data_IF_086203922558
#
_entry.id   IF_086203922558
#
_cell.length_a   1.000
_cell.length_b   1.000
_cell.length_c   1.000
_cell.angle_alpha   90.00
_cell.angle_beta   90.00
_cell.angle_gamma   90.00
#
_symmetry.space_group_name_H-M   'P 1'
#
loop_
_entity.id
_entity.type
_entity.pdbx_description
1 polymer ?
#
# COMPACT_ATOMS: atom_id res chain seq x y z
N UNK A 1 -16.37 -3.31 -4.15
CA UNK A 1 -15.78 -4.21 -2.82
C UNK A 1 -14.69 -4.53 -3.75
N UNK A 2 -13.44 -4.63 -3.22
CA UNK A 2 -12.30 -5.76 -4.19
C UNK A 2 -11.57 -6.95 -3.05
N UNK A 3 -11.88 -7.90 -3.03
CA UNK A 3 -11.37 -8.87 -1.70
C UNK A 3 -10.71 -9.99 -2.43
N UNK A 4 -10.11 -10.60 -1.53
CA UNK A 4 -9.38 -11.77 -1.60
C UNK A 4 -9.11 -11.54 -3.12
N UNK A 5 -8.41 -10.87 -3.33
CA UNK A 5 -7.68 -10.88 -4.85
C UNK A 5 -6.56 -10.73 -5.13
N UNK A 6 -6.00 -11.18 -5.62
CA UNK A 6 -4.31 -11.01 -6.10
C UNK A 6 -4.37 -10.41 -7.84
N UNK A 7 -3.19 -9.54 -7.73
CA UNK A 7 -3.45 -8.72 -9.11
C UNK A 7 -2.07 -8.48 -8.85
N UNK A 8 -1.35 -9.12 -10.18
CA UNK A 8 0.33 -9.19 -10.46
C UNK A 8 0.72 -9.57 -11.54
N UNK A 9 2.06 -9.42 -12.35
CA UNK A 9 2.87 -9.03 -13.41
C UNK A 9 1.94 -8.35 -14.30
N UNK A 10 1.56 -6.81 -14.16
CA UNK A 10 1.36 -5.89 -14.57
C UNK A 10 2.25 -5.60 -15.20
N UNK A 11 2.23 -5.24 -17.15
CA UNK A 11 3.62 -4.59 -17.52
C UNK A 11 3.56 -3.22 -17.14
N UNK A 12 2.53 -2.22 -16.35
CA UNK A 12 2.72 -0.60 -15.86
C UNK A 12 1.84 -0.79 -14.67
N UNK A 13 0.56 -0.30 -14.68
CA UNK A 13 -0.10 -0.58 -13.38
C UNK A 13 -0.66 -1.94 -12.98
N UNK A 14 -1.14 -1.73 -11.79
CA UNK A 14 -1.80 -3.14 -11.05
C UNK A 14 -3.51 -2.90 -11.33
N UNK A 15 -3.44 -1.39 -10.20
CA UNK A 15 -4.66 -0.97 -10.29
C UNK A 15 -4.82 0.54 -10.49
N UNK A 16 -5.04 0.98 -11.12
CA UNK A 16 -5.45 2.48 -11.27
C UNK A 16 -6.58 3.06 -10.77
N UNK A 17 -7.46 3.76 -9.62
CA UNK A 17 -8.59 3.91 -9.45
C UNK A 17 -8.54 5.90 -9.34
N UNK A 18 -8.85 6.38 -9.89
CA UNK A 18 -9.28 7.91 -10.42
C UNK A 18 -10.67 8.50 -9.40
N UNK A 19 -10.71 8.99 -8.34
CA UNK A 19 -11.63 9.48 -7.84
C UNK A 19 -12.56 8.89 -7.71
N UNK A 20 -12.72 7.13 -7.27
CA UNK A 20 -13.32 5.94 -7.22
C UNK A 20 -13.64 6.04 -5.84
N UNK A 21 -14.48 5.33 -5.40
CA UNK A 21 -14.68 4.93 -4.22
C UNK A 21 -14.74 3.00 -3.96
N UNK A 22 -13.86 2.92 -2.98
CA UNK A 22 -13.23 1.33 -3.09
C UNK A 22 -13.01 0.77 -1.59
N UNK A 23 -13.73 -0.24 -1.37
CA UNK A 23 -13.68 -0.92 -0.02
C UNK A 23 -12.84 -2.10 -0.35
N UNK A 24 -11.69 -2.27 0.01
CA UNK A 24 -10.68 -3.21 -0.11
C UNK A 24 -10.26 -4.06 0.99
N UNK A 25 -10.06 -5.52 0.90
CA UNK A 25 -9.40 -6.32 1.99
C UNK A 25 -8.85 -7.74 1.57
N UNK A 26 -8.00 -7.76 2.54
CA UNK A 26 -7.70 -9.39 2.08
C UNK A 26 -6.72 -9.39 0.71
N UNK A 27 -6.45 -8.44 -0.19
CA UNK A 27 -5.77 -8.06 -1.26
C UNK A 27 -4.27 -7.91 -1.47
N UNK A 28 -3.50 -8.21 -2.42
CA UNK A 28 -2.04 -9.16 -2.63
C UNK A 28 -2.20 -8.10 -4.03
N UNK A 29 -1.08 -7.20 -4.28
CA UNK A 29 -1.11 -6.53 -5.44
C UNK A 29 0.46 -6.45 -5.65
N UNK A 30 1.03 -7.53 -6.54
CA UNK A 30 2.26 -7.35 -6.58
C UNK A 30 3.30 -7.39 -8.03
N UNK A 31 4.30 -7.49 -7.93
CA UNK A 31 5.27 -7.85 -9.57
C UNK A 31 4.43 -6.30 -10.27
N UNK A 32 5.04 -5.23 -10.24
CA UNK A 32 3.96 -4.38 -11.46
C UNK A 32 5.46 -3.49 -12.02
N UNK A 33 5.16 -3.31 -13.31
CA UNK A 33 6.19 -3.18 -14.29
C UNK A 33 6.65 -0.98 -14.12
N UNK A 34 5.45 -0.37 -13.15
CA UNK A 34 5.66 1.05 -12.46
C UNK A 34 4.62 0.87 -11.04
N UNK A 35 3.98 0.94 -10.95
CA UNK A 35 3.45 0.45 -9.18
C UNK A 35 2.02 -0.10 -9.51
N UNK A 36 2.01 -0.51 -8.12
CA UNK A 36 1.04 -2.22 -7.68
C UNK A 36 -0.21 -1.18 -7.67
N UNK A 37 -0.84 -0.36 -7.09
CA UNK A 37 -1.52 0.58 -7.32
C UNK A 37 -1.08 2.46 -7.45
N UNK A 38 -2.24 2.93 -7.94
CA UNK A 38 -2.49 4.51 -8.35
C UNK A 38 -3.90 4.73 -7.81
N UNK A 39 -4.00 5.33 -6.75
CA UNK A 39 -4.87 6.38 -6.35
C UNK A 39 -4.68 7.99 -6.29
N UNK A 40 -5.47 8.49 -8.04
CA UNK A 40 -5.20 9.51 -8.41
C UNK A 40 -6.81 10.56 -8.31
N UNK A 41 -6.62 11.57 -8.46
CA UNK A 41 -8.02 12.46 -8.48
C UNK A 41 -8.48 12.34 -7.00
N UNK A 42 -8.07 11.91 -6.04
CA UNK A 42 -8.93 11.70 -4.60
C UNK A 42 -9.64 10.91 -4.81
N UNK A 43 -10.63 11.04 -3.80
CA UNK A 43 -11.70 9.87 -3.88
C UNK A 43 -12.07 9.28 -2.14
N UNK A 44 -12.20 8.22 -2.11
CA UNK A 44 -12.55 7.48 -0.94
C UNK A 44 -12.35 6.00 -0.74
N UNK A 45 -11.50 6.03 -0.17
CA UNK A 45 -10.78 4.45 -0.23
C UNK A 45 -10.69 3.84 1.19
N UNK A 46 -11.05 2.72 1.41
CA UNK A 46 -10.87 1.83 2.78
C UNK A 46 -9.94 0.84 2.70
N UNK A 47 -8.95 0.30 2.83
CA UNK A 47 -7.94 -1.04 2.68
C UNK A 47 -8.07 -1.44 3.48
N UNK A 48 -7.93 -2.52 3.80
CA UNK A 48 -8.25 -3.50 5.82
C UNK A 48 -6.99 -4.52 4.92
N UNK A 49 -6.01 -5.03 5.67
CA UNK A 49 -5.33 -6.02 5.09
C UNK A 49 -4.65 -6.29 3.82
N UNK A 50 -4.24 -5.12 3.28
CA UNK A 50 -3.61 -5.29 1.81
C UNK A 50 -2.58 -5.04 1.71
N UNK A 51 -1.76 -6.13 0.60
CA UNK A 51 -0.14 -5.98 0.52
C UNK A 51 -0.03 -5.06 -0.91
N UNK A 52 0.46 -4.48 -0.89
CA UNK A 52 0.93 -3.74 -2.05
C UNK A 52 2.44 -4.09 -1.91
N UNK A 53 3.32 -5.08 -2.92
CA UNK A 53 4.94 -5.23 -2.58
C UNK A 53 4.98 -5.62 -4.22
N UNK A 54 6.25 -4.57 -4.27
CA UNK A 54 6.90 -4.30 -5.51
C UNK A 54 8.13 -4.81 -6.06
N UNK A 55 8.57 -6.22 -6.42
CA UNK A 55 9.57 -7.10 -6.50
C UNK A 55 9.56 -6.89 -7.87
N UNK A 56 9.30 -6.03 -9.17
CA UNK A 56 9.66 -6.07 -10.52
C UNK A 56 10.91 -6.39 -10.81
N UNK A 57 10.92 -7.67 -11.74
CA UNK A 57 12.10 -8.11 -12.11
C UNK A 57 12.59 -8.21 -13.89
N UNK A 58 11.00 -8.00 -14.25
CA UNK A 58 11.40 -7.94 -15.68
C UNK A 58 12.46 -6.66 -16.27
N UNK A 59 12.64 -5.62 -15.92
CA UNK A 59 13.03 -4.61 -15.91
C UNK A 59 13.35 -3.32 -14.92
N UNK A 60 13.92 -1.98 -15.04
CA UNK A 60 14.30 -0.92 -13.95
C UNK A 60 13.18 -0.69 -13.97
N UNK A 61 12.54 -0.76 -12.40
CA UNK A 61 11.35 -0.20 -12.32
C UNK A 61 11.57 1.82 -11.70
N UNK A 62 11.08 2.76 -12.44
CA UNK A 62 11.51 4.23 -11.83
C UNK A 62 9.86 4.57 -11.25
N UNK A 63 9.00 3.79 -10.63
CA UNK A 63 7.71 4.36 -10.00
C UNK A 63 7.65 3.86 -8.66
N UNK A 64 6.87 4.37 -7.69
CA UNK A 64 6.86 3.61 -6.19
C UNK A 64 6.02 2.35 -6.59
N UNK A 65 5.99 1.69 -5.26
CA UNK A 65 4.76 0.63 -5.30
C UNK A 65 3.45 1.17 -5.42
N UNK A 66 3.37 2.20 -4.53
CA UNK A 66 2.18 3.08 -4.36
C UNK A 66 2.01 4.82 -4.55
N UNK A 67 1.42 5.50 -5.21
CA UNK A 67 1.51 6.55 -5.19
C UNK A 67 -0.55 6.94 -4.94
N UNK A 68 -0.12 7.93 -4.33
CA UNK A 68 -1.62 8.36 -3.72
C UNK A 68 -1.70 9.97 -3.86
N UNK A 69 -2.26 10.62 -5.07
CA UNK A 69 -2.61 12.05 -5.30
C UNK A 69 -3.51 12.48 -5.49
N UNK A 70 -4.03 13.94 -5.13
CA UNK A 70 -5.59 14.05 -5.28
C UNK A 70 -5.78 15.23 -6.14
N UNK A 71 -5.10 14.80 -7.38
CA UNK A 71 -4.65 15.58 -8.85
C UNK A 71 -4.39 14.32 -9.92
N UNK A 72 -4.29 14.36 -10.81
CA UNK A 72 -3.86 14.23 -12.15
C UNK A 72 -3.76 14.71 -13.51
N UNK A 73 -3.16 14.86 -14.15
CA UNK A 73 -2.76 15.69 -15.18
C UNK A 73 -3.05 14.88 -16.76
N UNK A 74 -4.54 15.78 -17.13
CA UNK A 74 -5.07 15.27 -18.52
C UNK A 74 -4.17 14.84 -19.58
N UNK A 75 -5.10 14.38 -20.68
CA UNK A 75 -4.33 14.58 -22.31
C UNK A 75 -4.36 15.96 -22.22
N UNK A 76 -4.66 16.82 -21.86
CA UNK A 76 -4.62 18.45 -22.64
C UNK A 76 -3.25 19.29 -22.19
N UNK A 77 -2.86 18.61 -20.98
CA UNK A 77 -1.91 18.83 -20.13
C UNK A 77 -2.73 19.82 -18.75
N UNK A 78 -3.92 19.66 -18.51
CA UNK A 78 -4.31 20.26 -17.58
C UNK A 78 -4.75 19.43 -16.04
N UNK A 79 -4.70 20.18 -15.40
CA UNK A 79 -4.59 19.40 -13.80
C UNK A 79 -5.59 19.06 -13.75
N UNK A 80 -6.52 18.36 -13.35
CA UNK A 80 -7.86 18.35 -12.66
C UNK A 80 -7.28 17.09 -11.05
N UNK A 81 -8.36 18.07 -10.59
CA UNK A 81 -8.22 17.73 -8.89
C UNK A 81 -9.36 17.33 -8.17
N UNK A 82 -9.00 16.99 -7.01
CA UNK A 82 -10.03 16.50 -6.44
C UNK A 82 -9.75 15.77 -4.70
N UNK A 83 -10.18 16.55 -3.82
CA UNK A 83 -9.96 15.82 -2.41
C UNK A 83 -10.26 13.94 -1.74
N UNK A 84 -9.70 13.42 -1.31
CA UNK A 84 -9.45 12.77 -0.82
C UNK A 84 -10.82 12.40 0.40
N UNK A 85 -11.87 11.44 0.39
CA UNK A 85 -12.89 12.00 1.66
C UNK A 85 -12.86 11.01 2.21
N UNK A 86 -11.99 10.35 3.73
CA UNK A 86 -12.63 9.91 4.77
C UNK A 86 -11.58 8.56 4.06
N UNK A 87 -10.52 8.45 3.57
CA UNK A 87 -9.63 7.52 3.20
C UNK A 87 -9.15 6.84 4.20
N UNK A 88 -8.87 5.58 4.54
CA UNK A 88 -8.20 5.11 5.26
C UNK A 88 -7.56 3.32 5.00
N UNK A 89 -6.27 3.34 5.48
CA UNK A 89 -5.52 2.00 4.96
C UNK A 89 -5.26 1.55 6.36
N UNK A 90 -5.53 0.39 7.02
CA UNK A 90 -5.36 -0.42 8.27
C UNK A 90 -4.82 -1.44 7.68
N UNK A 91 -3.63 -1.97 8.64
CA UNK A 91 -2.86 -3.37 8.70
C UNK A 91 -2.52 -3.98 7.40
N UNK A 92 -1.97 -2.50 6.45
CA UNK A 92 -1.08 -3.00 5.67
C UNK A 92 0.11 -3.26 5.10
N UNK A 93 0.34 -3.15 3.98
CA UNK A 93 2.26 -3.19 3.65
C UNK A 93 2.54 -2.56 2.22
N UNK A 94 3.02 -1.33 2.43
CA UNK A 94 3.69 -0.90 1.15
C UNK A 94 5.26 -0.90 0.82
N UNK A 95 5.36 -1.90 0.37
CA UNK A 95 7.40 -2.23 -0.10
C UNK A 95 7.72 -2.69 -1.45
N UNK A 96 8.69 -2.58 -1.38
CA UNK A 96 9.48 -2.59 -2.28
C UNK A 96 10.79 -3.00 -3.01
N UNK A 97 11.20 -3.10 -4.18
CA UNK A 97 12.66 -3.58 -4.34
C UNK A 97 13.26 -2.34 -4.61
N UNK A 98 12.74 -1.25 -4.75
CA UNK A 98 13.55 -0.09 -4.66
C UNK A 98 13.98 0.45 -3.32
N UNK A 99 13.77 -0.11 -2.60
CA UNK A 99 14.27 0.33 -0.70
C UNK A 99 15.69 0.50 -0.52
N UNK A 100 16.30 -0.49 -1.16
CA UNK A 100 17.77 -0.06 -1.05
C UNK A 100 18.78 1.15 -2.40
N UNK A 101 17.83 1.69 -3.10
CA UNK A 101 17.67 2.99 -3.57
C UNK A 101 17.98 4.21 -2.24
N UNK A 102 18.94 5.09 -2.66
CA UNK A 102 19.09 6.35 -1.90
C UNK A 102 18.18 7.09 -2.07
N UNK A 103 17.31 7.98 -1.36
CA UNK A 103 16.18 8.75 -1.76
C UNK A 103 15.23 8.33 -2.55
N UNK A 104 14.56 7.19 -2.56
CA UNK A 104 13.47 6.40 -3.36
C UNK A 104 12.49 5.79 -2.81
N UNK A 105 11.29 5.99 -2.09
CA UNK A 105 10.38 6.13 -1.20
C UNK A 105 8.98 4.82 -2.30
N UNK A 106 9.07 3.82 -1.69
CA UNK A 106 7.90 2.96 -2.13
C UNK A 106 6.55 3.31 -1.90
N UNK A 107 6.05 4.60 -1.32
CA UNK A 107 4.95 4.95 -0.93
C UNK A 107 5.10 6.45 -1.06
N UNK A 108 4.56 6.73 -2.39
CA UNK A 108 4.49 8.55 -2.43
C UNK A 108 3.32 9.03 -1.72
N UNK A 109 2.71 10.13 -1.59
CA UNK A 109 1.89 11.12 -1.47
C UNK A 109 2.36 12.61 -1.69
N UNK A 110 1.19 12.88 -2.94
CA UNK A 110 1.41 14.07 -3.95
C UNK A 110 0.16 14.60 -3.71
N UNK A 111 0.08 15.74 -2.65
CA UNK A 111 -1.47 16.63 -2.60
C UNK A 111 -1.22 17.96 -3.32
N UNK A 112 -2.14 18.45 -4.20
CA UNK A 112 -1.84 20.04 -3.93
C UNK A 112 -3.08 20.50 -3.09
N UNK A 113 -3.74 20.17 -2.54
CA UNK A 113 -4.88 20.67 -1.70
C UNK A 113 -4.48 20.18 -0.38
N UNK A 114 -4.41 20.36 0.69
CA UNK A 114 -4.22 19.27 1.59
C UNK A 114 -5.07 19.56 2.58
N UNK A 115 -6.53 19.68 2.97
CA UNK A 115 -7.26 19.11 4.14
C UNK A 115 -7.42 18.14 4.65
N UNK A 116 -7.59 17.29 3.60
CA UNK A 116 -8.32 16.04 3.94
C UNK A 116 -7.55 14.32 3.23
N UNK A 117 -6.28 14.59 4.17
CA UNK A 117 -5.50 13.66 4.23
C UNK A 117 -5.64 11.77 3.82
N UNK A 118 -5.50 10.86 3.12
CA UNK A 118 -5.69 9.73 3.67
C UNK A 118 -5.74 9.42 5.16
N UNK A 119 -5.86 8.52 5.81
CA UNK A 119 -5.36 7.72 7.28
C UNK A 119 -4.86 6.10 7.16
N UNK A 120 -3.32 6.30 7.47
CA UNK A 120 -2.32 4.96 7.15
C UNK A 120 -2.27 4.88 8.78
N UNK A 121 -2.95 3.27 9.30
CA UNK A 121 -2.56 2.98 10.68
C UNK A 121 -2.10 1.60 10.59
N UNK A 122 -1.26 1.00 11.36
CA UNK A 122 -0.85 -0.11 11.97
C UNK A 122 -0.09 -0.95 10.92
N UNK A 123 0.39 -0.36 9.79
CA UNK A 123 0.93 -0.66 8.84
C UNK A 123 2.07 -0.52 8.48
N UNK A 124 3.30 -1.60 7.88
CA UNK A 124 4.07 -0.83 7.25
C UNK A 124 4.36 -0.52 5.87
N UNK A 125 5.30 1.06 5.86
CA UNK A 125 5.60 1.68 5.01
C UNK A 125 7.15 1.88 5.07
N UNK A 126 7.31 2.07 4.16
CA UNK A 126 8.75 2.08 3.32
C UNK A 126 8.66 3.71 2.43
N UNK A 127 9.47 4.12 3.37
CA UNK A 127 9.34 6.02 3.51
C UNK A 127 10.52 6.53 3.59
N UNK A 128 11.44 7.16 3.08
CA UNK A 128 13.17 8.16 3.55
C UNK A 128 12.82 9.17 3.43
N UNK A 129 12.17 9.76 2.67
CA UNK A 129 11.92 11.00 2.70
C UNK A 129 11.66 12.06 3.69
N UNK A 130 12.02 12.86 4.17
CA UNK A 130 12.06 13.78 5.04
C UNK A 130 10.55 14.35 4.93
N UNK A 131 10.03 14.96 3.51
CA UNK A 131 9.30 16.02 3.07
C UNK A 131 7.97 15.22 2.91
N UNK A 132 8.06 13.71 3.47
CA UNK A 132 6.60 12.69 3.48
C UNK A 132 5.93 13.66 4.51
N UNK A 133 4.45 13.68 4.51
CA UNK A 133 3.70 13.78 5.36
C UNK A 133 3.32 13.15 6.89
N UNK A 134 4.41 12.36 6.98
CA UNK A 134 3.90 11.33 8.46
C UNK A 134 3.32 12.08 9.48
N UNK A 135 2.29 13.00 9.28
CA UNK A 135 1.00 12.98 10.09
C UNK A 135 -0.22 12.34 9.47
N UNK A 136 -0.28 11.80 8.34
CA UNK A 136 -1.14 10.98 8.27
C UNK A 136 -0.71 9.28 8.64
N UNK A 137 0.34 9.00 9.86
CA UNK A 137 0.55 8.20 9.37
C UNK A 137 0.70 7.78 11.19
N UNK A 138 -0.12 6.34 11.57
CA UNK A 138 -0.70 6.32 13.41
C UNK A 138 -0.08 5.19 13.49
N UNK A 139 0.48 5.05 14.24
CA UNK A 139 1.28 3.37 15.14
C UNK A 139 1.83 2.46 13.50
N UNK A 140 2.46 3.42 12.66
CA UNK A 140 2.70 2.74 11.71
C UNK A 140 4.46 2.03 11.79
N UNK A 141 4.67 1.29 10.99
CA UNK A 141 6.21 0.61 11.02
C UNK A 141 6.98 1.52 9.86
N UNK A 142 7.97 2.03 9.93
CA UNK A 142 8.47 3.21 8.76
C UNK A 142 9.75 2.70 8.46
N UNK A 143 10.08 2.06 7.63
CA UNK A 143 10.96 1.99 7.02
C UNK A 143 12.06 0.54 7.53
N UNK A 144 11.37 -0.12 7.73
CA UNK A 144 11.70 -1.55 8.46
C UNK A 144 11.31 -3.00 7.60
N UNK A 145 12.33 -3.59 7.05
CA UNK A 145 11.43 -4.38 5.78
C UNK A 145 10.86 -5.40 6.74
N UNK A 146 9.57 -5.76 5.82
CA UNK A 146 8.81 -7.22 6.27
C UNK A 146 9.40 -8.09 6.06
N UNK A 147 9.28 -9.06 7.11
CA UNK A 147 10.17 -10.54 7.45
C UNK A 147 9.26 -11.62 6.44
N UNK A 148 8.76 -11.13 5.18
CA UNK A 148 8.52 -12.18 3.79
C UNK A 148 9.08 -13.68 4.36
N UNK A 149 8.25 -14.60 3.90
CA UNK A 149 8.54 -15.70 3.90
C UNK A 149 9.65 -15.93 2.97
N UNK A 150 9.52 -15.70 1.79
CA UNK A 150 10.43 -15.63 0.36
C UNK A 150 9.69 -14.50 -0.95
N UNK A 151 10.98 -13.80 -0.56
CA UNK A 151 10.58 -12.97 -2.00
C UNK A 151 11.02 -13.51 -3.41
N UNK A 152 11.96 -14.93 -3.22
CA UNK A 152 12.02 -14.93 -4.52
C UNK A 152 11.03 -16.20 -4.95
N UNK A 153 10.34 -16.63 -3.85
CA UNK A 153 8.97 -17.85 -4.88
C UNK A 153 7.68 -16.98 -4.92
N UNK A 154 7.98 -15.51 -4.01
CA UNK A 154 6.78 -14.58 -4.44
C UNK A 154 5.66 -15.31 -2.69
N UNK A 155 6.51 -15.63 -1.64
CA UNK A 155 5.52 -16.23 -0.73
C UNK A 155 5.53 -14.64 0.28
N UNK A 156 4.88 -13.70 0.33
CA UNK A 156 4.89 -12.78 1.21
C UNK A 156 4.04 -12.62 2.44
N UNK A 157 3.76 -14.11 2.64
CA UNK A 157 3.31 -14.61 4.07
C UNK A 157 4.79 -13.34 4.82
N UNK A 158 4.16 -13.15 6.33
CA UNK A 158 5.32 -12.56 7.37
C UNK A 158 5.61 -13.49 8.22
N UNK A 159 6.66 -14.13 8.37
CA UNK A 159 7.46 -15.18 9.53
C UNK A 159 6.42 -14.64 10.87
N UNK A 160 6.11 -15.61 11.48
CA UNK A 160 5.35 -15.16 12.57
C UNK A 160 6.25 -15.33 13.94
N UNK A 161 7.25 -15.50 13.98
CA UNK A 161 8.36 -15.22 14.71
C UNK A 161 9.11 -13.87 14.96
N UNK A 162 8.60 -12.73 14.68
CA UNK A 162 8.80 -11.80 14.33
C UNK A 162 8.08 -10.71 15.26
N UNK A 163 7.74 -10.78 16.71
CA UNK A 163 7.08 -9.80 17.14
C UNK A 163 6.91 -8.47 16.55
N UNK A 164 7.88 -7.67 16.04
CA UNK A 164 7.20 -6.60 15.02
C UNK A 164 6.14 -6.79 14.31
N UNK A 165 5.58 -7.61 13.89
CA UNK A 165 4.68 -7.79 13.24
C UNK A 165 3.07 -8.33 13.79
N UNK A 166 3.22 -8.65 15.35
CA UNK A 166 2.31 -9.03 15.68
C UNK A 166 1.23 -7.53 16.63
N UNK A 167 1.77 -6.64 15.48
CA UNK A 167 1.32 -5.07 15.34
C UNK A 167 0.18 -4.29 14.92
N UNK A 168 -0.54 -4.91 14.27
CA UNK A 168 -1.90 -5.09 13.84
C UNK A 168 -2.91 -4.60 14.64
N UNK A 169 -4.04 -3.94 14.73
CA UNK A 169 -5.27 -3.46 15.70
C UNK A 169 -6.56 -4.44 15.25
N UNK A 170 -7.03 -4.99 15.97
CA UNK A 170 -7.74 -6.03 16.04
C UNK A 170 -9.60 -5.81 15.37
N UNK A 171 -9.33 -4.02 15.89
CA UNK A 171 -10.60 -3.57 15.29
C UNK A 171 -10.73 -3.66 14.15
N UNK A 172 -9.73 -3.58 12.99
CA UNK A 172 -9.70 -3.52 11.53
C UNK A 172 -9.73 -4.76 11.21
N UNK A 173 -9.82 -5.78 12.20
CA UNK A 173 -9.11 -7.54 11.83
C UNK A 173 -10.55 -8.25 10.49
N UNK A 174 -10.03 -8.18 9.79
CA UNK A 174 -10.58 -9.49 9.02
C UNK A 174 -10.24 -10.95 9.65
N UNK A 175 -11.31 -11.71 9.98
CA UNK A 175 -10.97 -13.19 10.41
C UNK A 175 -10.19 -13.84 9.82
N UNK A 176 -9.88 -14.12 8.56
CA UNK A 176 -9.13 -14.88 7.68
C UNK A 176 -8.57 -14.05 6.71
N UNK A 177 -7.33 -14.68 6.51
CA UNK A 177 -6.52 -14.29 5.58
C UNK A 177 -6.57 -14.49 4.17
N UNK A 178 -5.47 -13.92 3.43
CA UNK A 178 -5.87 -14.50 1.75
C UNK A 178 -5.89 -16.16 1.47
N UNK A 179 -5.43 -17.09 2.41
CA UNK A 179 -5.32 -18.24 1.93
C UNK A 179 -6.80 -19.22 2.46
N UNK A 180 -7.63 -18.28 3.48
CA UNK A 180 -8.35 -18.60 4.34
C UNK A 180 -7.57 -18.89 6.15
N UNK A 181 -7.07 -18.85 6.14
CA UNK A 181 -6.71 -19.52 7.62
C UNK A 181 -6.98 -18.25 8.42
N UNK A 182 -7.16 -18.52 9.68
CA UNK A 182 -7.77 -17.58 10.30
C UNK A 182 -6.58 -16.80 11.19
N UNK A 183 -7.25 -15.55 11.07
CA UNK A 183 -5.69 -14.21 11.54
C UNK A 183 -6.02 -14.50 13.10
N UNK A 184 -6.87 -15.15 13.53
CA UNK A 184 -6.98 -15.06 15.18
C UNK A 184 -5.94 -16.03 15.96
N UNK A 185 -4.55 -15.39 15.62
CA UNK A 185 -3.80 -15.80 16.65
C UNK A 185 -2.87 -15.16 17.46
N UNK A 186 -3.42 -14.31 18.37
CA UNK A 186 -3.01 -13.49 18.68
C UNK A 186 -3.21 -12.06 18.86
N UNK A 187 -2.60 -11.06 18.18
CA UNK A 187 -2.65 -9.93 17.20
C UNK A 187 -2.13 -10.24 15.81
N UNK A 188 -3.34 -10.27 15.37
CA UNK A 188 -3.39 -10.44 13.65
C UNK A 188 -2.36 -9.39 13.40
N UNK A 189 -1.76 -10.29 11.94
CA UNK A 189 -0.65 -9.63 11.08
C UNK A 189 -0.74 -8.63 10.23
N UNK A 190 -0.03 -7.42 10.10
CA UNK A 190 -0.14 -6.90 8.59
C UNK A 190 -0.04 -7.31 7.48
N UNK A 191 -0.99 -7.01 6.61
CA UNK A 191 -1.16 -7.37 5.27
C UNK A 191 -1.95 -8.34 4.87
#
# INVERSE_FOLDING_TARGET
TIQNTQIYNMSAIGMLAQGATIDGYNNLFYDCGQTTAAFTLGGTYRMDHCSFVNYWSEGVRQAPSVIMADWYEDVNGQIQQRSFEGSSFNNCIFWGNNHSLTDFDEFVVSMINPPVNPIIRYSAVDVQDDEFPFSILENCTVDQVPPFASITSRDFHIDSNNALWDGSFGQFSIPVDLDGNPRIIGNPDKG
#
